data_IF_474959698827
#
_entry.id   IF_474959698827
#
_cell.length_a   1.000
_cell.length_b   1.000
_cell.length_c   1.000
_cell.angle_alpha   90.00
_cell.angle_beta   90.00
_cell.angle_gamma   90.00
#
_symmetry.space_group_name_H-M   'P 1'
#
loop_
_entity.id
_entity.type
_entity.pdbx_description
1 polymer ?
#
# COMPACT_ATOMS: atom_id res chain seq x y z
N UNK A 1 28.25 -19.99 -43.81
CA UNK A 1 26.90 -20.55 -43.27
C UNK A 1 27.38 -20.16 -41.84
N UNK A 2 26.35 -19.09 -40.98
CA UNK A 2 26.11 -17.75 -39.88
C UNK A 2 25.69 -19.02 -38.79
N UNK A 3 25.91 -19.92 -38.13
CA UNK A 3 25.62 -20.46 -37.13
C UNK A 3 24.32 -19.38 -36.06
N UNK A 4 22.79 -19.01 -36.00
CA UNK A 4 22.27 -18.25 -34.87
C UNK A 4 22.73 -18.55 -33.76
N UNK A 5 22.91 -17.42 -32.42
CA UNK A 5 23.37 -17.36 -31.14
C UNK A 5 22.14 -17.97 -30.64
N UNK A 6 22.64 -18.90 -29.91
CA UNK A 6 21.91 -20.36 -29.18
C UNK A 6 21.69 -18.61 -27.63
N UNK A 7 20.69 -18.72 -27.58
CA UNK A 7 19.68 -17.96 -26.80
C UNK A 7 20.29 -18.54 -25.80
N UNK A 8 20.77 -18.60 -24.69
CA UNK A 8 20.77 -19.11 -23.36
C UNK A 8 19.89 -18.67 -22.88
N UNK A 9 18.46 -19.59 -22.77
CA UNK A 9 17.34 -18.91 -21.81
C UNK A 9 17.59 -19.02 -20.38
N UNK A 10 18.41 -18.59 -19.68
CA UNK A 10 18.63 -18.69 -18.53
C UNK A 10 17.43 -18.53 -17.71
N UNK A 11 17.39 -19.59 -16.86
CA UNK A 11 15.89 -19.80 -16.14
C UNK A 11 15.54 -18.93 -15.54
N UNK A 12 13.79 -17.93 -16.32
CA UNK A 12 13.33 -17.93 -15.58
C UNK A 12 12.68 -18.44 -14.80
N UNK A 13 13.32 -18.28 -13.42
CA UNK A 13 13.12 -18.88 -12.44
C UNK A 13 12.07 -18.28 -11.76
N UNK A 14 10.75 -19.23 -11.65
CA UNK A 14 9.18 -18.71 -11.34
C UNK A 14 9.75 -18.27 -9.56
N UNK A 15 9.69 -16.55 -9.46
CA UNK A 15 9.35 -15.44 -8.83
C UNK A 15 8.00 -15.32 -9.64
N UNK A 16 6.97 -16.03 -9.60
CA UNK A 16 5.42 -15.63 -8.87
C UNK A 16 5.23 -14.72 -7.83
N UNK A 17 6.21 -13.18 -8.04
CA UNK A 17 6.24 -12.32 -7.31
C UNK A 17 4.33 -12.14 -7.08
N UNK A 18 4.29 -12.67 -5.53
CA UNK A 18 2.87 -12.43 -5.34
C UNK A 18 2.71 -10.95 -5.10
N UNK A 19 1.87 -10.54 -6.45
CA UNK A 19 1.58 -9.06 -6.49
C UNK A 19 0.47 -8.63 -5.71
N UNK A 20 -0.58 -10.14 -5.27
CA UNK A 20 -1.44 -9.93 -4.03
C UNK A 20 -1.07 -10.00 -2.48
N UNK A 21 -1.80 -8.83 -2.32
CA UNK A 21 -2.37 -8.66 -1.09
C UNK A 21 -3.48 -9.14 -0.58
N UNK A 22 -3.65 -9.01 0.41
CA UNK A 22 -4.76 -9.78 1.46
C UNK A 22 -6.15 -8.98 1.04
N UNK A 23 -6.14 -7.60 0.84
CA UNK A 23 -7.33 -6.75 0.49
C UNK A 23 -6.90 -6.95 -1.31
N UNK A 24 -6.65 -7.31 -2.42
CA UNK A 24 -6.48 -7.52 -3.34
C UNK A 24 -7.72 -8.25 -3.84
N UNK A 25 -8.82 -8.35 -4.64
CA UNK A 25 -9.64 -8.61 -5.37
C UNK A 25 -9.72 -8.48 -6.67
N UNK A 26 -10.79 -8.85 -7.32
CA UNK A 26 -10.97 -8.60 -9.20
C UNK A 26 -10.71 -6.90 -9.37
N UNK A 27 -11.71 -6.23 -8.53
CA UNK A 27 -11.37 -5.08 -8.66
C UNK A 27 -10.70 -4.13 -7.91
N UNK A 28 -10.23 -4.60 -7.03
CA UNK A 28 -9.12 -3.96 -5.75
C UNK A 28 -7.81 -4.58 -6.22
N UNK A 29 -6.65 -3.65 -6.90
CA UNK A 29 -5.41 -3.87 -6.29
C UNK A 29 -4.91 -3.05 -4.92
N UNK A 30 -4.18 -3.92 -4.34
CA UNK A 30 -3.43 -3.45 -2.83
C UNK A 30 -2.31 -4.37 -2.63
N UNK A 31 -1.52 -3.24 -2.47
CA UNK A 31 0.78 -3.14 -2.48
C UNK A 31 0.87 -2.30 -1.25
N UNK A 32 2.04 -2.33 -0.67
CA UNK A 32 3.12 -1.56 -0.15
C UNK A 32 3.87 -2.10 -0.70
N UNK A 33 5.01 -0.96 -0.10
CA UNK A 33 6.64 -1.05 -0.36
C UNK A 33 7.38 -0.42 1.07
N UNK A 34 8.43 -0.57 1.29
CA UNK A 34 9.70 -0.15 1.96
C UNK A 34 10.91 0.05 1.58
N UNK A 35 11.78 0.58 1.92
CA UNK A 35 13.24 1.07 1.83
C UNK A 35 13.86 -0.83 1.14
N UNK A 36 13.22 -1.92 1.42
CA UNK A 36 13.79 -3.16 1.36
C UNK A 36 13.06 -3.40 -0.12
N UNK A 37 14.32 -4.49 -0.92
CA UNK A 37 13.95 -4.56 -2.44
C UNK A 37 13.25 -5.82 -2.18
N UNK A 38 12.91 -6.90 -1.00
CA UNK A 38 12.43 -7.53 -0.43
C UNK A 38 11.09 -7.51 0.02
N UNK A 39 9.73 -7.73 -0.68
CA UNK A 39 8.40 -7.18 -0.48
C UNK A 39 8.23 -7.93 0.70
N UNK A 40 8.99 -8.66 1.49
CA UNK A 40 7.64 -9.48 2.39
C UNK A 40 8.59 -8.47 3.82
N UNK A 41 10.04 -7.98 3.81
CA UNK A 41 10.47 -7.16 4.94
C UNK A 41 9.95 -5.74 4.67
N UNK A 42 8.91 -6.16 6.27
CA UNK A 42 8.09 -5.22 6.40
C UNK A 42 8.43 -4.55 8.15
N UNK A 43 8.06 -2.87 9.03
CA UNK A 43 7.25 -2.48 7.68
C UNK A 43 7.72 -1.79 7.09
N UNK A 44 6.68 -1.34 5.93
CA UNK A 44 6.59 -0.54 5.15
C UNK A 44 6.29 0.98 4.84
N UNK A 45 7.09 1.95 4.38
CA UNK A 45 6.38 3.01 4.31
C UNK A 45 5.65 3.81 2.99
N UNK A 46 5.41 2.88 1.89
CA UNK A 46 4.27 3.44 1.39
C UNK A 46 3.30 2.08 0.89
N UNK A 47 2.00 2.81 0.94
CA UNK A 47 0.47 1.44 0.80
C UNK A 47 -0.08 2.35 -0.33
N UNK A 48 -0.37 1.39 -1.89
CA UNK A 48 -1.09 1.99 -2.31
C UNK A 48 -2.75 0.75 -2.31
N UNK A 49 -3.68 1.24 -2.92
CA UNK A 49 -4.86 0.69 -3.16
C UNK A 49 -5.45 1.29 -4.44
N UNK A 50 -5.78 0.42 -5.32
CA UNK A 50 -6.65 0.96 -6.43
C UNK A 50 -7.98 0.54 -6.31
N UNK A 51 -8.75 0.75 -6.61
CA UNK A 51 -10.41 0.33 -6.62
C UNK A 51 -10.76 0.84 -7.75
N UNK A 52 -11.02 -0.02 -8.76
CA UNK A 52 -11.36 0.03 -10.00
C UNK A 52 -13.27 -0.42 -9.52
N UNK A 53 -13.70 -0.88 -8.73
CA UNK A 53 -15.20 -1.07 -9.19
C UNK A 53 -15.70 0.15 -8.58
N UNK A 54 -17.25 -0.04 -8.65
CA UNK A 54 -17.79 1.05 -8.81
C UNK A 54 -18.78 1.13 -6.86
N UNK A 55 -18.16 0.23 -6.05
CA UNK A 55 -18.56 0.35 -4.79
C UNK A 55 -17.32 0.55 -3.90
N UNK A 56 -17.29 0.78 -3.01
CA UNK A 56 -16.80 0.89 -1.54
C UNK A 56 -16.02 -0.34 -1.09
N UNK A 57 -14.87 -0.31 -0.80
CA UNK A 57 -14.59 -1.58 -0.52
C UNK A 57 -13.41 -1.49 0.74
N UNK A 58 -14.56 -2.27 1.93
CA UNK A 58 -13.69 -1.98 3.20
C UNK A 58 -12.34 -3.19 3.70
N UNK A 59 -11.44 -2.93 4.78
CA UNK A 59 -11.06 -4.07 5.31
C UNK A 59 -9.96 -3.48 5.90
N UNK A 60 -8.92 -4.51 6.82
CA UNK A 60 -8.02 -4.47 7.68
C UNK A 60 -6.76 -4.75 6.97
N UNK A 61 -5.68 -3.89 6.92
CA UNK A 61 -4.44 -3.31 6.38
C UNK A 61 -3.72 -4.76 7.52
N UNK A 62 -3.03 -5.74 7.21
CA UNK A 62 -2.32 -6.52 8.08
C UNK A 62 -0.80 -6.35 8.13
N UNK A 63 -0.11 -5.38 7.35
CA UNK A 63 0.98 -5.59 7.12
C UNK A 63 1.73 -4.16 7.59
N UNK A 64 1.70 -3.95 8.89
CA UNK A 64 2.38 -2.68 9.24
C UNK A 64 2.79 -1.24 8.58
N UNK A 65 2.26 -0.38 8.19
CA UNK A 65 3.12 0.82 8.34
C UNK A 65 3.81 1.29 8.89
N UNK A 66 5.42 1.18 8.63
CA UNK A 66 6.34 2.23 9.83
C UNK A 66 5.15 3.30 10.70
N UNK A 67 5.43 3.57 11.60
CA UNK A 67 5.46 4.67 13.15
C UNK A 67 5.66 6.32 11.49
N UNK A 68 4.41 6.71 11.82
CA UNK A 68 5.09 8.38 11.33
C UNK A 68 3.87 9.37 10.45
N UNK A 69 4.13 10.54 9.83
CA UNK A 69 3.39 10.76 9.17
C UNK A 69 3.26 10.56 7.60
N UNK A 70 2.04 9.91 6.98
CA UNK A 70 1.56 10.12 5.61
C UNK A 70 0.76 11.17 5.17
N UNK A 71 1.12 10.85 4.19
CA UNK A 71 -0.03 11.76 2.91
C UNK A 71 -0.60 10.86 2.09
N UNK A 72 -1.77 11.32 1.61
CA UNK A 72 -2.42 11.11 0.80
C UNK A 72 -2.29 12.07 -0.43
N UNK A 73 -1.38 10.97 -1.65
CA UNK A 73 -1.13 11.27 -2.59
C UNK A 73 -2.21 10.87 -4.01
N UNK A 74 -2.66 10.35 -3.56
CA UNK A 74 -3.71 9.80 -4.57
C UNK A 74 -5.00 10.40 -4.54
N UNK A 75 -6.04 9.90 -5.52
CA UNK A 75 -6.84 10.68 -6.24
C UNK A 75 -8.81 10.81 -5.51
N UNK A 76 -8.61 9.65 -4.23
CA UNK A 76 -9.74 9.97 -3.74
C UNK A 76 -9.85 10.26 -2.11
N UNK A 77 -10.87 10.59 -1.63
CA UNK A 77 -10.77 10.73 0.00
C UNK A 77 -10.86 9.21 0.58
N UNK A 78 -10.34 8.91 1.92
CA UNK A 78 -10.19 7.47 2.33
C UNK A 78 -10.54 7.37 3.33
N UNK A 79 -11.69 6.40 4.13
CA UNK A 79 -11.62 6.79 5.19
C UNK A 79 -10.61 5.84 5.90
N UNK A 80 -9.99 6.15 7.21
CA UNK A 80 -9.14 5.32 8.24
C UNK A 80 -9.20 5.25 9.54
N UNK A 81 -9.11 4.01 10.19
CA UNK A 81 -9.44 4.04 11.40
C UNK A 81 -8.06 3.34 12.10
N UNK A 82 -7.35 3.99 12.79
CA UNK A 82 -5.87 2.90 13.27
C UNK A 82 -6.47 3.02 14.85
N UNK A 83 -6.17 1.18 15.05
CA UNK A 83 -6.81 0.64 16.35
C UNK A 83 -6.37 1.61 17.47
N UNK A 84 -4.67 2.25 17.39
CA UNK A 84 -5.25 3.06 18.53
C UNK A 84 -5.84 3.94 19.11
N UNK A 85 -6.73 4.57 17.96
CA UNK A 85 -7.84 6.21 18.61
C UNK A 85 -8.87 5.73 18.43
N UNK A 86 -9.25 4.68 17.68
CA UNK A 86 -10.94 4.43 17.40
C UNK A 86 -11.38 4.94 16.95
N UNK A 87 -11.29 6.28 16.53
CA UNK A 87 -11.65 7.46 15.58
C UNK A 87 -11.53 7.21 14.37
N UNK A 88 -12.83 7.19 13.11
CA UNK A 88 -12.29 7.06 12.00
C UNK A 88 -11.84 8.62 11.21
N UNK A 89 -10.75 8.92 10.71
CA UNK A 89 -10.06 9.70 10.31
C UNK A 89 -11.08 9.79 8.48
N UNK A 90 -11.72 10.64 7.55
CA UNK A 90 -11.34 11.06 6.33
C UNK A 90 -10.19 11.50 6.01
N UNK A 91 -9.09 11.24 4.90
CA UNK A 91 -8.19 12.02 4.47
C UNK A 91 -8.30 11.79 3.04
N UNK A 92 -8.88 13.24 2.64
CA UNK A 92 -8.48 14.02 1.35
C UNK A 92 -7.23 13.57 0.86
N UNK A 93 -7.44 14.07 -0.79
CA UNK A 93 -5.96 14.08 -1.41
C UNK A 93 -5.39 15.21 -0.84
N UNK A 94 -3.86 15.50 -0.78
CA UNK A 94 -3.05 15.92 0.17
C UNK A 94 -3.20 16.14 1.41
N UNK A 95 -4.39 15.62 2.63
CA UNK A 95 -3.87 15.13 3.90
C UNK A 95 -3.39 14.89 4.45
N UNK A 96 -2.90 14.91 5.54
CA UNK A 96 -2.00 14.31 6.44
C UNK A 96 -2.52 13.14 7.28
N UNK A 97 -1.91 12.61 7.23
CA UNK A 97 -2.44 11.30 8.50
C UNK A 97 -1.77 10.38 9.17
N UNK A 98 -1.60 10.22 10.83
CA UNK A 98 -0.75 9.65 11.53
C UNK A 98 -0.89 7.99 11.62
N UNK A 99 -0.09 7.81 11.53
CA UNK A 99 0.03 6.05 11.97
C UNK A 99 1.14 5.77 13.03
N UNK A 100 0.79 4.88 14.28
CA UNK A 100 1.66 4.40 15.30
C UNK A 100 2.10 3.59 14.66
N UNK A 101 1.96 2.57 13.27
CA UNK A 101 2.35 1.46 12.78
C UNK A 101 2.04 0.14 13.55
N UNK A 102 0.19 0.42 13.54
CA UNK A 102 -0.79 -0.79 13.84
C UNK A 102 -1.69 -1.01 12.98
N UNK A 103 -2.28 -2.41 12.97
CA UNK A 103 -3.16 -2.87 11.52
C UNK A 103 -4.66 -0.98 11.68
N UNK A 104 -4.58 -0.81 10.31
CA UNK A 104 -5.63 0.07 9.20
C UNK A 104 -6.61 -0.25 9.07
N UNK A 105 -7.95 -0.28 9.20
CA UNK A 105 -8.82 -0.42 8.90
C UNK A 105 -9.52 0.69 7.94
N UNK A 106 -9.35 0.27 6.56
CA UNK A 106 -9.45 1.16 5.28
C UNK A 106 -10.41 0.76 4.51
N UNK A 107 -11.46 2.16 4.34
CA UNK A 107 -12.48 2.26 3.17
C UNK A 107 -12.37 2.99 2.25
N UNK A 108 -11.92 2.56 0.77
CA UNK A 108 -11.76 2.88 -0.21
C UNK A 108 -12.82 3.29 -1.49
N UNK A 109 -13.32 4.42 -1.91
CA UNK A 109 -14.37 4.54 -2.60
C UNK A 109 -13.89 3.81 -3.94
N UNK A 110 -15.22 3.31 -4.35
CA UNK A 110 -14.99 2.95 -6.37
C UNK A 110 -14.56 4.06 -7.04
N UNK A 111 -14.12 3.68 -7.73
CA UNK A 111 -13.10 4.64 -9.35
C UNK A 111 -12.24 5.40 -8.15
N UNK A 112 -11.80 4.92 -7.49
CA UNK A 112 -10.70 5.67 -7.01
C UNK A 112 -9.14 4.79 -6.38
N UNK A 113 -8.10 5.87 -6.05
CA UNK A 113 -6.85 5.41 -5.55
C UNK A 113 -6.35 5.77 -4.41
N UNK A 114 -5.65 5.69 -4.08
CA UNK A 114 -5.07 6.01 -2.84
C UNK A 114 -3.59 5.39 -2.51
N UNK A 115 -2.50 6.74 -2.30
CA UNK A 115 -0.90 6.72 -2.27
C UNK A 115 -1.23 7.12 -1.17
N UNK A 116 -0.62 6.43 0.01
CA UNK A 116 0.07 7.17 1.32
C UNK A 116 1.32 6.69 0.90
N UNK A 117 2.30 7.91 1.58
CA UNK A 117 3.51 8.05 1.47
C UNK A 117 3.99 8.98 2.49
N UNK A 118 4.80 7.89 3.55
CA UNK A 118 5.56 8.41 4.72
C UNK A 118 6.45 9.82 4.28
N UNK A 119 6.24 10.70 4.72
CA UNK A 119 6.85 12.76 4.87
C UNK A 119 7.50 12.94 6.00
N UNK A 120 6.91 12.00 7.05
CA UNK A 120 8.37 12.44 7.94
C UNK A 120 7.92 11.26 9.41
N UNK A 121 8.94 11.16 9.98
CA UNK A 121 8.76 10.60 11.07
C UNK A 121 7.96 10.90 12.25
N UNK A 122 7.23 10.99 13.35
CA UNK A 122 6.01 11.41 14.30
C UNK A 122 7.22 12.56 14.78
N UNK A 123 6.14 13.62 14.95
CA UNK A 123 7.34 14.61 15.82
C UNK A 123 7.62 14.04 17.23
N UNK A 124 8.89 14.21 17.42
CA UNK A 124 9.62 13.81 18.58
C UNK A 124 8.64 14.71 20.17
N UNK A 125 7.56 14.30 20.48
CA UNK A 125 7.34 14.84 21.90
C UNK A 125 9.07 15.34 22.70
N UNK A 126 9.44 16.02 22.38
CA UNK A 126 10.61 16.79 23.42
C UNK A 126 10.14 17.42 24.24
#
# INVERSE_FOLDING_TARGET
MFSPPQHKTGDLVNNKTKFRSELSTRDVLTFSRGASLNIDESPHDGLIIINKGLESVEGIWQKPLQPGVYKNMGCGSVTVTNDKHGNFQTISPDERFNTSGKNLHISVPGRSAILFGKISQFPNSR
#
